data_IF_442664456432
#
_entry.id   IF_442664456432
#
_cell.length_a   1.000
_cell.length_b   1.000
_cell.length_c   1.000
_cell.angle_alpha   90.00
_cell.angle_beta   90.00
_cell.angle_gamma   90.00
#
_symmetry.space_group_name_H-M   'P 1'
#
loop_
_entity.id
_entity.type
_entity.pdbx_description
1 polymer ?
#
# COMPACT_ATOMS: atom_id res chain seq x y z
N UNK A 1 -11.32 9.59 -11.19
CA UNK A 1 -10.15 10.07 -10.90
C UNK A 1 -11.39 10.68 -9.67
N UNK A 2 -11.47 10.10 -8.05
CA UNK A 2 -12.33 10.42 -7.44
C UNK A 2 -11.83 11.04 -6.22
N UNK A 3 -11.44 12.29 -6.38
CA UNK A 3 -10.89 12.47 -4.70
C UNK A 3 -12.60 12.75 -4.04
N UNK A 4 -11.95 11.96 -2.60
CA UNK A 4 -12.52 12.37 -1.70
C UNK A 4 -11.74 12.59 -0.75
N UNK A 5 -11.47 14.15 -0.35
CA UNK A 5 -11.25 14.78 0.78
C UNK A 5 -11.37 14.16 2.07
N UNK A 6 -11.23 12.74 2.13
CA UNK A 6 -11.26 11.94 3.68
C UNK A 6 -9.88 12.72 4.24
N UNK A 7 -10.07 13.18 5.32
CA UNK A 7 -9.29 13.59 6.42
C UNK A 7 -7.93 12.83 6.20
N UNK A 8 -6.89 12.97 6.01
CA UNK A 8 -5.38 12.30 5.97
C UNK A 8 -5.11 12.35 7.26
N UNK A 9 -5.93 11.30 8.33
CA UNK A 9 -5.25 11.14 9.57
C UNK A 9 -3.89 11.04 9.33
N UNK A 10 -2.69 11.93 9.80
CA UNK A 10 -1.51 11.15 9.50
C UNK A 10 -1.35 10.30 10.99
N UNK A 11 -0.68 9.22 10.96
CA UNK A 11 -0.85 8.82 12.39
C UNK A 11 0.67 8.07 12.57
N UNK A 12 1.93 9.16 11.69
CA UNK A 12 3.30 8.85 11.85
C UNK A 12 3.63 7.71 11.57
N UNK A 13 2.86 7.06 10.65
CA UNK A 13 3.40 5.16 10.64
C UNK A 13 3.07 5.59 9.04
N UNK A 14 4.13 4.56 8.30
CA UNK A 14 4.58 4.71 7.07
C UNK A 14 4.11 2.82 6.71
N UNK A 15 4.16 2.94 5.70
CA UNK A 15 3.60 1.57 4.51
C UNK A 15 3.99 1.08 3.70
N UNK A 16 3.87 0.01 3.30
CA UNK A 16 4.29 -0.84 2.17
C UNK A 16 3.16 -1.37 1.54
N UNK A 17 2.76 -1.15 0.46
CA UNK A 17 1.88 -2.50 -0.43
C UNK A 17 2.92 -3.49 -1.03
N UNK A 18 2.37 -4.71 -0.90
CA UNK A 18 2.60 -6.29 -1.21
C UNK A 18 1.71 -6.75 -2.38
N UNK A 19 2.25 -6.79 -3.48
CA UNK A 19 1.37 -7.69 -4.45
C UNK A 19 2.07 -9.28 -4.71
N UNK A 20 1.29 -10.29 -4.88
CA UNK A 20 1.55 -11.83 -4.70
C UNK A 20 1.76 -11.92 -6.51
N UNK A 21 2.51 -12.19 -6.77
CA UNK A 21 2.53 -12.08 -8.53
C UNK A 21 2.33 -14.10 -8.61
N UNK A 22 1.56 -14.19 -9.55
CA UNK A 22 1.24 -15.26 -9.43
C UNK A 22 1.41 -16.88 -8.82
N UNK A 23 0.79 -16.07 -7.28
CA UNK A 23 0.32 -16.80 -5.87
C UNK A 23 2.16 -17.33 -5.61
N UNK A 24 3.27 -16.95 -5.76
CA UNK A 24 4.68 -17.47 -5.96
C UNK A 24 5.51 -16.45 -4.65
N UNK A 25 5.63 -15.88 -4.88
CA UNK A 25 6.04 -14.31 -4.17
C UNK A 25 5.66 -13.42 -3.73
N UNK A 26 5.75 -12.62 -2.90
CA UNK A 26 5.41 -11.23 -2.52
C UNK A 26 6.43 -10.07 -2.63
N UNK A 27 6.38 -9.14 -3.57
CA UNK A 27 6.83 -8.06 -3.98
C UNK A 27 6.23 -6.83 -3.74
N UNK A 28 7.41 -6.04 -3.31
CA UNK A 28 6.59 -4.53 -3.28
C UNK A 28 6.56 -3.83 -4.47
N UNK A 29 5.05 -3.57 -4.21
CA UNK A 29 5.07 -2.61 -5.09
C UNK A 29 5.52 -1.32 -5.79
N UNK A 30 5.78 -1.02 -7.05
CA UNK A 30 6.53 -0.10 -7.20
C UNK A 30 5.88 1.23 -6.36
N UNK A 31 4.68 1.49 -6.23
CA UNK A 31 4.19 2.72 -6.05
C UNK A 31 4.77 2.68 -4.52
N UNK A 32 4.83 2.16 -4.20
CA UNK A 32 4.54 2.08 -2.00
C UNK A 32 6.35 1.63 -2.03
N UNK A 33 7.65 1.81 -2.98
CA UNK A 33 9.35 1.66 -3.01
C UNK A 33 9.56 2.41 -1.75
N UNK A 34 9.66 3.72 -1.79
CA UNK A 34 9.77 4.43 -0.31
C UNK A 34 8.81 4.93 0.62
N UNK A 35 7.87 3.59 1.08
CA UNK A 35 7.03 4.07 1.94
C UNK A 35 5.98 4.34 1.98
N UNK A 36 5.11 4.95 2.58
CA UNK A 36 3.70 5.32 1.72
C UNK A 36 2.86 6.08 3.14
N UNK A 37 2.20 7.03 3.46
CA UNK A 37 1.08 6.89 3.97
C UNK A 37 -0.13 6.08 4.28
N UNK A 38 -1.04 6.14 5.68
CA UNK A 38 -2.17 5.00 4.95
C UNK A 38 -3.32 5.26 4.56
N UNK A 39 -3.20 6.69 4.04
CA UNK A 39 -4.11 7.11 2.77
C UNK A 39 -3.61 6.49 1.43
N UNK A 40 -2.15 7.05 1.26
CA UNK A 40 -1.81 6.75 -0.11
C UNK A 40 -1.67 4.92 -0.27
N UNK A 41 -1.40 4.31 0.99
CA UNK A 41 -1.75 2.95 1.06
C UNK A 41 -2.82 2.10 0.10
N UNK A 42 -3.52 2.58 0.69
CA UNK A 42 -4.93 2.60 0.72
C UNK A 42 -5.65 2.81 -0.90
N UNK A 43 -5.46 4.10 -1.36
CA UNK A 43 -5.02 4.32 -2.94
C UNK A 43 -4.53 3.74 -4.04
N UNK A 44 -2.85 2.96 -3.78
CA UNK A 44 -2.49 2.21 -4.28
C UNK A 44 -3.23 0.69 -4.31
N UNK A 45 -3.68 0.18 -3.00
CA UNK A 45 -4.72 -0.94 -3.22
C UNK A 45 -5.57 -0.98 -3.93
N UNK A 46 -6.45 0.34 -3.82
CA UNK A 46 -7.75 0.22 -4.48
C UNK A 46 -7.30 0.66 -6.08
N UNK A 47 -6.20 1.37 -6.77
CA UNK A 47 -5.61 0.84 -7.74
C UNK A 47 -5.31 0.07 -8.20
N UNK A 48 -4.68 -0.64 -7.54
CA UNK A 48 -4.36 -2.68 -8.25
C UNK A 48 -5.40 -3.23 -8.44
N UNK A 49 -6.39 -3.28 -7.21
CA UNK A 49 -7.61 -3.90 -7.58
C UNK A 49 -8.19 -3.07 -9.01
N UNK A 50 -8.86 -2.68 -9.28
CA UNK A 50 -9.53 -1.32 -10.36
C UNK A 50 -8.94 -1.63 -11.67
N UNK A 51 -7.68 -1.12 -11.64
CA UNK A 51 -6.80 -1.44 -13.07
C UNK A 51 -5.84 -2.27 -13.18
N UNK A 52 -5.34 -3.03 -12.52
CA UNK A 52 -4.66 -4.20 -12.37
C UNK A 52 -5.03 -5.66 -12.30
N UNK A 53 -6.25 -5.89 -12.46
CA UNK A 53 -7.02 -6.97 -12.30
C UNK A 53 -6.47 -7.84 -11.05
N UNK A 54 -5.66 -7.30 -10.07
CA UNK A 54 -5.54 -7.92 -9.13
C UNK A 54 -6.53 -8.21 -8.26
N UNK A 55 -6.26 -9.47 -7.60
CA UNK A 55 -7.56 -9.57 -6.48
C UNK A 55 -7.02 -9.36 -5.03
N UNK A 56 -7.69 -8.81 -4.15
CA UNK A 56 -7.79 -8.48 -2.87
C UNK A 56 -7.06 -9.17 -2.48
N UNK A 57 -7.08 -10.71 -2.18
CA UNK A 57 -5.89 -11.88 -1.46
C UNK A 57 -4.84 -11.33 -2.26
N UNK A 58 -4.62 -11.00 -3.17
CA UNK A 58 -3.25 -11.24 -3.61
C UNK A 58 -2.60 -9.82 -3.44
N UNK A 59 -3.13 -8.81 -2.65
CA UNK A 59 -2.72 -7.50 -2.01
C UNK A 59 -2.26 -7.60 -0.97
N UNK A 60 -1.27 -7.39 -0.12
CA UNK A 60 -1.15 -7.05 1.53
C UNK A 60 -0.78 -5.43 1.99
N UNK A 61 -1.16 -4.72 2.34
CA UNK A 61 -0.46 -3.15 2.85
C UNK A 61 -0.02 -3.75 4.32
N UNK A 62 1.25 -3.39 4.83
CA UNK A 62 1.99 -3.88 6.01
C UNK A 62 2.66 -2.65 6.57
N UNK A 63 2.44 -2.39 7.71
CA UNK A 63 3.40 -1.43 8.47
C UNK A 63 4.90 -1.74 8.58
N UNK A 64 5.41 -0.35 8.45
CA UNK A 64 7.10 -0.60 8.37
C UNK A 64 7.36 0.24 9.78
N UNK A 65 7.85 -0.54 10.23
CA UNK A 65 8.83 -0.28 11.96
C UNK A 65 9.41 0.74 11.49
N UNK A 66 9.91 1.57 12.56
CA UNK A 66 10.47 2.77 13.06
C UNK A 66 11.91 2.17 13.18
N UNK A 67 12.56 1.97 12.79
CA UNK A 67 13.99 1.05 12.99
C UNK A 67 14.84 1.85 13.67
N UNK A 68 14.93 3.25 13.09
CA UNK A 68 15.86 4.49 13.60
C UNK A 68 15.98 5.01 14.40
N UNK A 69 15.00 5.09 15.41
CA UNK A 69 14.50 5.30 17.10
C UNK A 69 14.93 4.32 17.97
N UNK A 70 15.93 3.54 17.47
CA UNK A 70 16.64 3.13 19.01
C UNK A 70 17.73 3.44 19.17
#
# INVERSE_FOLDING_TARGET
>A
MFFRNELQVMDGKRYIVLECELKREWTVVRESKHTVTQGEALEIFQYWIKYKNVKPEQLKVIEVPDILKG
#
